data_IF_284751376294
#
_entry.id   IF_284751376294
#
_cell.length_a   1.000
_cell.length_b   1.000
_cell.length_c   1.000
_cell.angle_alpha   90.00
_cell.angle_beta   90.00
_cell.angle_gamma   90.00
#
_symmetry.space_group_name_H-M   'P 1'
#
loop_
_entity.id
_entity.type
_entity.pdbx_description
1 polymer ?
#
# COMPACT_ATOMS: atom_id res chain seq x y z
N UNK A 1 104.89 40.96 3.80
CA UNK A 1 103.81 41.43 3.58
C UNK A 1 102.93 41.54 2.77
N UNK A 2 103.12 40.07 1.75
CA UNK A 2 101.94 39.94 0.73
C UNK A 2 100.44 38.98 0.60
N UNK A 3 101.25 38.13 2.19
CA UNK A 3 99.71 37.44 2.41
C UNK A 3 98.60 38.16 3.25
N UNK A 4 98.83 39.26 3.66
CA UNK A 4 97.46 39.95 4.28
C UNK A 4 96.40 40.50 3.64
N UNK A 5 97.02 40.86 2.63
CA UNK A 5 95.77 41.66 1.12
C UNK A 5 94.99 41.06 0.17
N UNK A 6 95.46 39.49 0.32
CA UNK A 6 94.77 38.36 -0.59
C UNK A 6 94.05 37.57 0.42
N UNK A 7 93.49 37.50 1.54
CA UNK A 7 92.61 37.50 2.31
C UNK A 7 91.69 38.17 2.83
N UNK A 8 91.99 39.67 2.51
CA UNK A 8 90.83 41.06 2.55
C UNK A 8 90.17 40.97 1.58
N UNK A 9 90.86 40.39 0.18
CA UNK A 9 90.11 40.92 -1.30
C UNK A 9 89.22 39.41 -1.67
N UNK A 10 89.33 38.65 0.01
CA UNK A 10 88.41 37.12 -0.51
C UNK A 10 87.49 37.39 -0.01
N UNK A 11 87.34 37.56 1.34
CA UNK A 11 86.33 37.55 2.72
C UNK A 11 85.20 38.30 2.53
N UNK A 12 85.69 39.82 2.00
CA UNK A 12 84.75 40.98 1.74
C UNK A 12 83.63 40.41 0.53
N UNK A 13 83.86 39.94 -0.71
CA UNK A 13 82.79 39.67 -1.74
C UNK A 13 82.22 38.29 -1.35
N UNK A 14 82.79 37.26 0.22
CA UNK A 14 81.98 36.23 0.15
C UNK A 14 80.79 36.86 1.02
N UNK A 15 81.23 37.98 2.12
CA UNK A 15 79.98 37.74 3.01
C UNK A 15 78.97 38.41 2.28
N UNK A 16 79.39 39.37 1.38
CA UNK A 16 78.21 39.75 0.05
C UNK A 16 77.72 39.43 -0.26
N UNK A 17 78.36 38.05 -0.83
CA UNK A 17 77.41 37.07 -1.86
C UNK A 17 76.38 36.27 -0.68
N UNK A 18 76.69 35.95 0.60
CA UNK A 18 75.25 35.52 1.56
C UNK A 18 74.51 36.20 1.96
N UNK A 19 75.07 37.45 2.26
CA UNK A 19 73.68 38.67 2.34
C UNK A 19 73.16 39.05 1.00
N UNK A 20 73.41 38.50 -0.13
CA UNK A 20 72.58 38.94 -1.22
C UNK A 20 71.33 37.72 -1.11
N UNK A 21 71.90 36.36 -0.68
CA UNK A 21 71.46 34.98 -0.94
C UNK A 21 70.65 34.70 -0.11
N UNK A 22 70.51 35.55 1.25
CA UNK A 22 70.15 35.87 2.33
C UNK A 22 68.90 36.82 1.86
N UNK A 23 68.56 37.82 1.05
CA UNK A 23 67.94 38.64 1.08
C UNK A 23 67.01 38.21 -0.36
N UNK A 24 67.97 37.26 -0.92
CA UNK A 24 66.84 36.55 -2.26
C UNK A 24 66.14 35.81 -1.70
N UNK A 25 66.65 35.04 -1.02
CA UNK A 25 65.85 33.86 -0.45
C UNK A 25 64.46 34.85 0.86
N UNK A 26 64.80 35.86 1.98
CA UNK A 26 64.01 36.58 2.37
C UNK A 26 62.96 37.30 1.59
N UNK A 27 63.10 37.27 0.08
CA UNK A 27 62.27 38.13 -0.79
C UNK A 27 61.15 37.17 -1.07
N UNK A 28 61.64 35.83 -1.53
CA UNK A 28 60.75 34.77 -2.11
C UNK A 28 60.31 34.29 -0.79
N UNK A 29 60.50 34.42 0.21
CA UNK A 29 59.60 33.54 1.03
C UNK A 29 58.93 34.95 1.54
N UNK A 30 58.63 36.33 1.53
CA UNK A 30 57.78 37.07 1.94
C UNK A 30 56.77 37.32 0.69
N UNK A 31 57.56 37.19 -0.54
CA UNK A 31 56.74 37.13 -1.81
C UNK A 31 55.41 35.94 -1.78
N UNK A 32 56.11 34.47 -1.53
CA UNK A 32 55.63 33.41 -1.56
C UNK A 32 54.30 33.72 -0.44
N UNK A 33 54.46 34.34 0.82
CA UNK A 33 53.13 34.83 1.79
C UNK A 33 52.32 35.76 1.59
N UNK A 34 52.49 37.01 0.59
CA UNK A 34 51.80 38.04 0.28
C UNK A 34 51.20 37.23 -1.43
N UNK A 35 51.41 36.71 -2.07
CA UNK A 35 50.94 35.71 -2.73
C UNK A 35 49.84 35.15 -2.26
N UNK A 36 50.03 34.28 -1.60
CA UNK A 36 48.90 33.02 -0.69
C UNK A 36 47.26 33.96 0.00
N UNK A 37 46.74 34.66 -0.32
CA UNK A 37 45.63 35.39 0.57
C UNK A 37 44.45 34.96 -0.48
N UNK A 38 44.71 34.12 -1.57
CA UNK A 38 43.80 33.80 -2.19
C UNK A 38 43.05 32.54 -2.46
N UNK A 39 44.06 31.29 -2.41
CA UNK A 39 44.34 30.25 -2.70
C UNK A 39 42.76 29.47 -1.36
N UNK A 40 43.17 29.80 -0.35
CA UNK A 40 42.37 29.35 0.75
C UNK A 40 40.74 29.96 0.77
N UNK A 41 40.71 31.20 0.02
CA UNK A 41 39.30 31.52 -0.15
C UNK A 41 38.38 31.06 -1.20
N UNK A 42 39.41 30.42 -1.97
CA UNK A 42 38.51 29.80 -3.37
C UNK A 42 38.09 28.79 -3.02
N UNK A 43 39.17 28.20 -2.29
CA UNK A 43 38.42 26.54 -1.42
C UNK A 43 37.58 26.61 -0.55
N UNK A 44 37.56 27.29 0.33
CA UNK A 44 36.46 28.01 1.09
C UNK A 44 35.31 28.07 0.76
N UNK A 45 34.93 29.26 -0.58
CA UNK A 45 33.83 29.06 -1.45
C UNK A 45 33.27 27.99 -2.10
N UNK A 46 34.32 26.91 -2.16
CA UNK A 46 34.01 25.99 -3.30
C UNK A 46 33.03 25.04 -2.15
N UNK A 47 34.05 24.76 -0.86
CA UNK A 47 33.63 24.11 0.71
C UNK A 47 31.58 24.36 0.48
N UNK A 48 32.01 25.91 1.01
CA UNK A 48 30.04 26.20 1.37
C UNK A 48 29.14 26.09 0.43
N UNK A 49 29.68 26.33 -1.11
CA UNK A 49 28.69 26.14 -2.37
C UNK A 49 28.47 24.43 -2.37
N UNK A 50 29.20 23.08 -1.78
CA UNK A 50 29.45 22.17 -1.77
C UNK A 50 28.44 21.86 -0.33
N UNK A 51 28.61 22.61 0.83
CA UNK A 51 28.01 22.26 1.29
C UNK A 51 26.45 22.82 1.23
N UNK A 52 25.79 23.92 0.68
CA UNK A 52 24.83 24.06 0.04
C UNK A 52 23.98 23.45 -1.12
N UNK A 53 25.24 22.76 -1.53
CA UNK A 53 24.24 22.00 -2.15
C UNK A 53 24.05 20.39 -1.73
N UNK A 54 24.60 19.85 -1.00
CA UNK A 54 23.81 18.67 0.04
C UNK A 54 23.17 19.17 0.80
N UNK A 55 22.92 20.37 1.68
CA UNK A 55 21.45 20.98 2.21
C UNK A 55 20.34 20.83 1.08
N UNK A 56 20.67 21.21 0.08
CA UNK A 56 19.59 21.40 -0.94
C UNK A 56 19.22 19.76 -1.33
N UNK A 57 19.95 19.18 -1.62
CA UNK A 57 19.53 17.88 -2.11
C UNK A 57 18.98 17.33 -0.91
N UNK A 58 19.45 17.15 0.58
CA UNK A 58 18.71 16.87 1.84
C UNK A 58 17.09 17.18 1.76
N UNK A 59 17.06 18.53 1.54
CA UNK A 59 16.00 19.16 1.77
C UNK A 59 14.93 18.43 0.40
N UNK A 60 15.00 18.52 -0.90
CA UNK A 60 14.64 17.51 -1.81
C UNK A 60 14.19 16.02 -1.45
N UNK A 61 15.19 15.58 -1.01
CA UNK A 61 15.11 13.96 -0.53
C UNK A 61 14.15 14.04 0.46
N UNK A 62 14.22 15.20 1.95
CA UNK A 62 13.02 14.84 2.98
C UNK A 62 11.60 15.34 2.25
N UNK A 63 11.44 16.29 1.37
CA UNK A 63 10.37 16.78 0.29
C UNK A 63 9.81 15.24 0.00
N UNK A 64 10.44 14.74 -1.03
CA UNK A 64 9.71 13.16 -1.75
C UNK A 64 9.59 12.37 -0.51
N UNK A 65 10.60 12.16 0.04
CA UNK A 65 10.18 11.08 1.49
C UNK A 65 8.82 11.33 2.04
N UNK A 66 8.74 12.30 2.85
CA UNK A 66 7.64 13.13 2.83
C UNK A 66 5.80 12.86 1.63
N UNK A 67 6.03 13.43 1.15
CA UNK A 67 5.16 12.81 -0.29
C UNK A 67 4.82 11.73 -0.28
N UNK A 68 6.19 10.66 -0.71
CA UNK A 68 5.77 9.48 -0.92
C UNK A 68 5.39 8.66 0.31
N UNK A 69 5.18 9.17 1.80
CA UNK A 69 4.95 8.58 2.89
C UNK A 69 3.27 9.13 2.91
N UNK A 70 3.02 10.03 2.71
CA UNK A 70 1.73 10.36 1.97
C UNK A 70 1.05 9.60 1.54
N UNK A 71 1.86 9.68 0.08
CA UNK A 71 0.80 8.71 -1.11
C UNK A 71 0.31 7.10 -0.40
N UNK A 72 1.52 6.86 -0.13
CA UNK A 72 1.20 5.10 0.35
C UNK A 72 0.97 5.16 1.70
N UNK A 73 0.05 6.51 2.70
CA UNK A 73 -0.59 6.31 3.69
C UNK A 73 -1.66 6.31 3.00
N UNK A 74 -2.50 7.45 2.04
CA UNK A 74 -3.98 7.38 1.32
C UNK A 74 -3.69 6.09 0.64
N UNK A 75 -2.99 5.30 0.38
CA UNK A 75 -3.07 4.12 -0.42
C UNK A 75 -3.80 3.11 0.32
N UNK A 76 -3.26 3.13 1.70
CA UNK A 76 -3.30 2.11 2.74
C UNK A 76 -4.11 2.11 3.59
N UNK A 77 -5.07 3.55 3.49
CA UNK A 77 -6.75 4.16 3.77
C UNK A 77 -7.53 3.43 3.11
N UNK A 78 -7.41 3.55 1.82
CA UNK A 78 -8.37 2.96 0.59
C UNK A 78 -8.31 1.76 0.22
N UNK A 79 -7.02 0.80 0.58
CA UNK A 79 -6.66 -0.87 0.62
C UNK A 79 -7.62 -1.13 1.84
N UNK A 80 -7.65 -0.38 2.87
CA UNK A 80 -8.32 -0.53 3.99
C UNK A 80 -9.55 -0.85 4.17
N UNK A 81 -10.12 0.26 3.61
CA UNK A 81 -11.70 0.21 3.18
C UNK A 81 -12.04 -0.48 2.17
N UNK A 82 -11.12 -0.89 1.04
CA UNK A 82 -12.02 -1.97 0.29
C UNK A 82 -12.05 -3.49 0.90
N UNK A 83 -11.05 -3.54 1.67
CA UNK A 83 -10.70 -5.18 2.45
C UNK A 83 -12.19 -5.15 3.50
N UNK A 84 -12.17 -3.96 4.27
CA UNK A 84 -13.29 -3.86 4.87
C UNK A 84 -14.83 -4.23 3.99
N UNK A 85 -14.89 -3.53 3.03
CA UNK A 85 -16.06 -4.00 2.02
C UNK A 85 -16.26 -4.88 1.37
N UNK A 86 -15.34 -5.63 1.22
CA UNK A 86 -15.10 -7.11 0.23
C UNK A 86 -15.50 -7.87 1.74
N UNK A 87 -14.68 -7.83 3.26
CA UNK A 87 -15.35 -8.96 4.17
C UNK A 87 -16.75 -9.05 4.20
N UNK A 88 -17.62 -7.93 4.21
CA UNK A 88 -18.84 -7.71 4.49
C UNK A 88 -19.89 -8.60 2.76
N UNK A 89 -18.85 -8.06 1.94
CA UNK A 89 -19.67 -8.89 0.68
C UNK A 89 -19.67 -10.01 1.02
N UNK A 90 -18.24 -10.82 1.57
CA UNK A 90 -18.48 -11.92 1.93
C UNK A 90 -19.18 -12.67 3.14
N UNK A 91 -19.68 -11.88 4.10
CA UNK A 91 -20.29 -12.13 4.95
C UNK A 91 -22.17 -12.13 4.50
N UNK A 92 -22.31 -11.47 3.62
CA UNK A 92 -23.48 -11.84 3.40
C UNK A 92 -23.46 -13.27 2.04
N UNK A 93 -22.55 -13.25 1.20
CA UNK A 93 -22.27 -14.23 0.56
C UNK A 93 -22.20 -15.96 1.39
N UNK A 94 -21.71 -15.61 2.65
CA UNK A 94 -21.50 -16.45 3.66
C UNK A 94 -22.95 -17.29 3.84
N UNK A 95 -23.72 -16.37 3.80
CA UNK A 95 -25.09 -15.85 4.74
C UNK A 95 -25.92 -16.83 3.39
N UNK A 96 -26.01 -16.23 2.35
CA UNK A 96 -26.72 -17.18 1.74
C UNK A 96 -26.55 -18.71 1.08
N UNK A 97 -25.22 -18.84 1.11
CA UNK A 97 -24.86 -20.23 1.21
C UNK A 97 -24.93 -21.22 2.24
N UNK A 98 -25.69 -20.60 3.49
CA UNK A 98 -26.16 -21.24 4.59
C UNK A 98 -27.13 -21.46 4.18
N UNK A 99 -27.83 -20.60 3.62
CA UNK A 99 -29.38 -20.33 3.73
C UNK A 99 -29.44 -22.08 2.14
N UNK A 100 -29.14 -21.85 1.58
CA UNK A 100 -29.11 -22.51 0.11
C UNK A 100 -28.79 -24.74 0.96
N UNK A 101 -27.55 -24.13 1.21
CA UNK A 101 -27.48 -25.48 2.79
C UNK A 101 -28.52 -26.23 3.34
N UNK A 102 -28.95 -25.21 4.36
CA UNK A 102 -30.18 -25.61 4.93
C UNK A 102 -31.51 -25.80 4.16
N UNK A 103 -32.13 -25.32 2.98
CA UNK A 103 -32.91 -25.36 2.23
C UNK A 103 -32.89 -26.81 1.70
N UNK A 104 -31.48 -26.97 0.85
CA UNK A 104 -31.23 -28.46 0.68
C UNK A 104 -31.52 -29.73 1.74
N UNK A 105 -30.92 -29.41 2.43
CA UNK A 105 -30.70 -30.35 3.66
C UNK A 105 -32.31 -30.70 3.91
N UNK A 106 -33.26 -29.22 4.38
CA UNK A 106 -34.79 -29.75 4.31
C UNK A 106 -34.97 -30.46 3.62
N UNK A 107 -35.15 -30.68 1.55
CA UNK A 107 -35.59 -31.29 0.91
C UNK A 107 -35.16 -32.46 0.97
N UNK A 108 -34.21 -32.43 1.24
CA UNK A 108 -33.40 -34.01 1.36
C UNK A 108 -33.71 -35.49 2.67
N UNK A 109 -33.95 -34.22 3.42
CA UNK A 109 -34.95 -34.83 4.92
C UNK A 109 -36.83 -35.43 4.06
N UNK A 110 -37.15 -34.20 3.67
CA UNK A 110 -38.27 -34.50 2.87
C UNK A 110 -38.33 -35.52 1.99
N UNK A 111 -37.97 -35.57 1.02
CA UNK A 111 -37.06 -36.67 -0.01
C UNK A 111 -37.14 -38.22 0.85
N UNK A 112 -36.09 -37.98 2.13
CA UNK A 112 -36.24 -39.14 2.75
C UNK A 112 -37.57 -39.67 3.20
N UNK A 113 -38.49 -39.08 3.94
CA UNK A 113 -39.57 -39.45 4.60
C UNK A 113 -40.15 -39.82 3.84
N UNK A 114 -41.09 -39.14 2.82
CA UNK A 114 -41.56 -39.57 1.60
C UNK A 114 -41.08 -40.87 1.02
N UNK A 115 -39.98 -40.63 0.41
CA UNK A 115 -39.27 -42.14 -0.06
C UNK A 115 -39.92 -43.36 1.11
N UNK A 116 -39.16 -43.11 2.07
CA UNK A 116 -40.20 -44.23 3.34
C UNK A 116 -41.40 -44.56 3.13
N UNK A 117 -42.22 -43.30 3.02
CA UNK A 117 -43.82 -43.46 2.80
C UNK A 117 -44.15 -44.73 1.54
N UNK A 118 -43.00 -44.59 0.99
CA UNK A 118 -43.13 -45.23 -0.75
C UNK A 118 -42.85 -46.77 -0.22
N UNK A 119 -42.20 -47.38 0.40
CA UNK A 119 -42.19 -48.80 0.80
C UNK A 119 -43.49 -48.99 1.93
N UNK A 120 -44.24 -48.76 2.11
CA UNK A 120 -45.55 -49.15 2.29
C UNK A 120 -46.42 -49.46 1.69
N UNK A 121 -46.97 -50.69 1.88
CA UNK A 121 -48.18 -51.41 0.91
C UNK A 121 -48.83 -50.12 0.12
N UNK A 122 -49.56 -50.27 -1.01
CA UNK A 122 -50.68 -49.23 -1.30
C UNK A 122 -51.63 -49.87 -1.17
N UNK A 123 -52.41 -49.09 -0.49
CA UNK A 123 -54.29 -49.29 -0.41
C UNK A 123 -54.81 -49.73 -1.43
N UNK A 124 -55.41 -50.87 -2.03
CA UNK A 124 -56.16 -51.82 -2.85
C UNK A 124 -57.27 -50.68 -3.30
N UNK A 125 -57.66 -49.60 -3.33
CA UNK A 125 -58.72 -48.11 -3.50
C UNK A 125 -58.67 -48.79 -5.11
N UNK A 126 -60.11 -48.47 -4.94
CA UNK A 126 -60.92 -48.74 -6.76
C UNK A 126 -59.99 -47.26 -7.50
N UNK A 127 -59.45 -47.45 -8.10
CA UNK A 127 -59.66 -45.85 -9.14
C UNK A 127 -60.55 -45.48 -9.86
N UNK A 128 -60.95 -44.47 -9.18
CA UNK A 128 -62.34 -43.58 -10.39
C UNK A 128 -62.12 -42.47 -10.50
N UNK A 129 -62.41 -41.92 -11.81
CA UNK A 129 -62.44 -40.32 -12.27
C UNK A 129 -61.85 -39.23 -11.45
N UNK A 130 -63.18 -39.27 -10.40
CA UNK A 130 -62.65 -38.73 -9.48
C UNK A 130 -61.93 -38.48 -8.38
N UNK A 131 -61.03 -39.43 -8.20
CA UNK A 131 -59.86 -39.78 -7.55
C UNK A 131 -58.96 -39.51 -7.95
N UNK A 132 -58.78 -39.30 -9.31
CA UNK A 132 -57.68 -38.98 -10.35
C UNK A 132 -57.67 -37.66 -10.35
N UNK A 133 -58.97 -36.49 -10.35
CA UNK A 133 -58.87 -35.38 -10.72
C UNK A 133 -58.30 -34.50 -9.03
N UNK A 134 -58.87 -35.59 -8.36
CA UNK A 134 -58.14 -35.30 -6.71
C UNK A 134 -56.73 -34.66 -6.94
N UNK A 135 -56.25 -35.94 -7.55
CA UNK A 135 -54.72 -36.39 -7.42
C UNK A 135 -54.23 -35.17 -8.21
N UNK A 136 -54.60 -34.98 -9.20
CA UNK A 136 -54.47 -33.79 -10.43
C UNK A 136 -53.84 -32.64 -9.60
N UNK A 137 -55.47 -32.30 -9.07
CA UNK A 137 -55.27 -31.14 -8.36
C UNK A 137 -54.59 -30.77 -7.26
N UNK A 138 -54.57 -32.05 -6.59
CA UNK A 138 -53.09 -31.83 -5.29
C UNK A 138 -51.68 -31.79 -5.49
N UNK A 139 -51.47 -32.68 -6.98
CA UNK A 139 -50.35 -32.43 -8.05
C UNK A 139 -49.94 -30.77 -8.42
N UNK A 140 -50.80 -30.37 -8.84
CA UNK A 140 -50.84 -28.83 -8.92
C UNK A 140 -50.61 -28.02 -8.00
N UNK A 141 -51.29 -28.15 -6.77
CA UNK A 141 -51.57 -27.25 -5.90
C UNK A 141 -50.03 -27.43 -5.11
N UNK A 142 -49.45 -28.68 -5.08
CA UNK A 142 -47.99 -28.86 -4.65
C UNK A 142 -46.67 -28.31 -5.32
N UNK A 143 -46.90 -28.71 -6.54
CA UNK A 143 -45.97 -27.82 -7.11
C UNK A 143 -46.40 -26.17 -7.43
N UNK A 144 -47.42 -25.78 -7.48
CA UNK A 144 -47.44 -24.49 -7.41
C UNK A 144 -47.08 -23.67 -5.98
N UNK A 145 -47.20 -24.69 -4.78
CA UNK A 145 -46.43 -23.79 -3.33
C UNK A 145 -45.16 -24.06 -3.92
N UNK A 146 -44.17 -25.08 -4.16
CA UNK A 146 -43.01 -25.02 -4.22
C UNK A 146 -42.51 -24.27 -4.90
N UNK A 147 -43.11 -23.64 -6.07
CA UNK A 147 -42.54 -22.91 -7.06
C UNK A 147 -42.63 -21.25 -6.57
N UNK A 148 -43.81 -20.95 -5.73
CA UNK A 148 -44.18 -20.02 -4.82
C UNK A 148 -42.98 -19.36 -3.51
N UNK A 149 -42.35 -21.15 -3.34
CA UNK A 149 -41.17 -21.00 -2.41
C UNK A 149 -39.85 -20.87 -3.45
N UNK A 150 -40.26 -20.55 -4.47
CA UNK A 150 -38.90 -20.64 -5.31
C UNK A 150 -38.11 -22.47 -5.40
N UNK A 151 -38.53 -23.36 -5.04
CA UNK A 151 -38.02 -24.43 -4.84
C UNK A 151 -38.17 -25.28 -6.56
N UNK A 152 -38.80 -24.59 -7.14
CA UNK A 152 -39.42 -24.84 -9.35
C UNK A 152 -39.10 -23.97 -9.41
N UNK A 153 -38.81 -23.94 -10.53
CA UNK A 153 -38.42 -23.19 -11.71
C UNK A 153 -39.87 -22.99 -12.43
N UNK A 154 -39.87 -21.67 -12.82
CA UNK A 154 -41.40 -21.95 -13.62
C UNK A 154 -41.45 -22.60 -14.73
N UNK A 155 -40.21 -23.26 -15.39
CA UNK A 155 -40.30 -24.73 -16.91
C UNK A 155 -40.73 -25.77 -16.13
N UNK A 156 -40.15 -26.37 -15.13
CA UNK A 156 -40.35 -27.38 -13.88
C UNK A 156 -41.68 -27.59 -13.70
N UNK A 157 -42.36 -26.19 -13.64
CA UNK A 157 -44.08 -25.87 -13.03
C UNK A 157 -45.00 -25.91 -14.21
N UNK A 158 -44.12 -25.50 -15.35
CA UNK A 158 -45.01 -25.51 -16.71
C UNK A 158 -45.01 -27.00 -16.85
N UNK A 159 -44.15 -27.84 -16.87
CA UNK A 159 -43.94 -29.13 -17.30
C UNK A 159 -44.44 -30.10 -16.20
N UNK A 160 -44.78 -29.70 -14.99
CA UNK A 160 -46.08 -30.48 -14.02
C UNK A 160 -47.13 -30.10 -14.85
N UNK A 161 -47.30 -29.11 -14.94
CA UNK A 161 -48.91 -28.67 -15.40
C UNK A 161 -49.64 -29.15 -16.96
N UNK A 162 -47.99 -29.48 -17.49
CA UNK A 162 -48.62 -29.84 -18.67
C UNK A 162 -48.28 -31.39 -18.77
N UNK A 163 -48.14 -32.10 -18.22
CA UNK A 163 -48.00 -33.67 -17.86
C UNK A 163 -46.59 -34.26 -18.62
N UNK A 164 -45.65 -33.22 -18.84
CA UNK A 164 -44.49 -33.26 -19.67
C UNK A 164 -43.24 -33.64 -19.20
N UNK A 165 -42.21 -34.40 -19.24
CA UNK A 165 -41.02 -35.09 -19.06
C UNK A 165 -41.48 -36.06 -17.90
N UNK A 166 -42.66 -37.07 -18.13
CA UNK A 166 -42.85 -38.15 -17.34
C UNK A 166 -44.02 -37.98 -15.66
N UNK A 167 -44.11 -36.38 -15.89
CA UNK A 167 -45.00 -36.19 -14.78
C UNK A 167 -46.94 -37.17 -15.09
N UNK A 168 -46.84 -37.54 -14.46
CA UNK A 168 -48.61 -38.37 -14.98
C UNK A 168 -49.72 -38.39 -14.14
N UNK A 169 -50.60 -37.88 -13.70
CA UNK A 169 -51.67 -37.75 -12.78
C UNK A 169 -51.99 -39.31 -12.35
N UNK A 170 -52.03 -40.38 -13.25
CA UNK A 170 -52.49 -41.31 -13.58
C UNK A 170 -51.59 -42.69 -12.36
N UNK A 171 -50.58 -42.17 -12.02
CA UNK A 171 -49.31 -42.93 -11.12
C UNK A 171 -49.77 -42.88 -10.15
N UNK A 172 -49.29 -43.31 -8.83
CA UNK A 172 -49.18 -43.45 -8.21
C UNK A 172 -48.70 -42.09 -7.29
N UNK A 173 -49.66 -41.77 -6.29
CA UNK A 173 -49.56 -40.20 -5.85
C UNK A 173 -48.42 -40.36 -5.09
N UNK A 174 -47.47 -41.48 -4.29
CA UNK A 174 -46.62 -41.52 -3.30
C UNK A 174 -45.49 -41.52 -4.11
N UNK A 175 -45.80 -42.01 -5.90
CA UNK A 175 -44.14 -41.89 -6.78
C UNK A 175 -44.51 -40.84 -7.24
N UNK A 176 -45.80 -39.75 -7.38
CA UNK A 176 -45.59 -38.15 -7.93
C UNK A 176 -44.68 -37.48 -6.83
N UNK A 177 -45.11 -37.49 -5.15
CA UNK A 177 -44.77 -36.98 -4.46
C UNK A 177 -43.42 -37.45 -4.24
N UNK A 178 -42.85 -38.40 -4.74
CA UNK A 178 -40.97 -38.33 -4.84
C UNK A 178 -40.61 -38.24 -5.98
N UNK A 179 -41.41 -38.06 -7.01
CA UNK A 179 -41.06 -37.45 -8.18
C UNK A 179 -40.61 -35.77 -7.54
N UNK A 180 -41.73 -35.42 -7.52
CA UNK A 180 -41.98 -33.64 -7.25
C UNK A 180 -40.63 -33.64 -5.59
N UNK A 181 -40.26 -34.24 -4.78
CA UNK A 181 -39.47 -33.63 -4.07
C UNK A 181 -37.48 -34.06 -4.44
N UNK A 182 -37.87 -35.08 -5.55
CA UNK A 182 -36.71 -35.63 -6.40
C UNK A 182 -36.41 -34.30 -6.91
N UNK A 183 -37.52 -33.75 -7.58
CA UNK A 183 -37.21 -32.30 -8.70
C UNK A 183 -36.77 -31.09 -7.79
N UNK A 184 -37.40 -31.00 -6.77
CA UNK A 184 -37.18 -29.66 -5.39
C UNK A 184 -35.60 -30.36 -5.17
N UNK A 185 -35.38 -31.16 -4.91
CA UNK A 185 -34.03 -31.25 -4.13
C UNK A 185 -32.63 -31.21 -5.63
N UNK A 186 -32.78 -31.75 -6.43
CA UNK A 186 -32.11 -31.53 -7.32
C UNK A 186 -31.68 -29.84 -8.07
N UNK A 187 -32.62 -29.10 -7.84
CA UNK A 187 -32.75 -27.37 -7.77
C UNK A 187 -31.86 -26.80 -6.70
N UNK A 188 -32.74 -27.13 -5.86
CA UNK A 188 -31.95 -26.72 -4.56
C UNK A 188 -30.25 -27.65 -4.51
N UNK A 189 -29.95 -28.27 -4.88
CA UNK A 189 -28.61 -28.88 -4.77
C UNK A 189 -27.62 -28.06 -5.89
N UNK A 190 -28.21 -27.94 -7.09
CA UNK A 190 -27.52 -27.04 -8.16
C UNK A 190 -27.59 -25.46 -7.35
N UNK A 191 -28.84 -24.79 -6.70
CA UNK A 191 -28.90 -23.66 -6.18
C UNK A 191 -27.60 -23.47 -4.95
N UNK A 192 -27.45 -24.68 -4.05
CA UNK A 192 -26.38 -24.73 -3.47
C UNK A 192 -24.98 -24.70 -3.58
N UNK A 193 -24.62 -25.18 -4.41
CA UNK A 193 -23.17 -25.27 -5.48
C UNK A 193 -22.71 -24.31 -6.35
N UNK A 194 -23.96 -23.27 -6.91
CA UNK A 194 -23.70 -22.21 -7.22
C UNK A 194 -23.62 -21.14 -5.94
N UNK A 195 -24.30 -20.74 -5.17
CA UNK A 195 -24.05 -20.51 -3.65
C UNK A 195 -22.80 -20.43 -3.05
N UNK A 196 -22.15 -22.09 -3.21
CA UNK A 196 -21.01 -22.51 -2.33
C UNK A 196 -19.84 -21.73 -3.48
N UNK A 197 -19.92 -21.35 -4.48
CA UNK A 197 -18.83 -20.96 -5.44
C UNK A 197 -18.98 -19.89 -5.58
N UNK A 198 -20.23 -19.15 -5.47
CA UNK A 198 -19.60 -17.45 -5.13
C UNK A 198 -19.58 -17.05 -3.94
N UNK A 199 -19.81 -17.93 -3.11
CA UNK A 199 -19.02 -17.37 -1.31
C UNK A 199 -17.48 -17.96 -1.68
N UNK A 200 -17.20 -18.69 -2.21
CA UNK A 200 -15.80 -19.44 -2.41
C UNK A 200 -15.32 -18.54 -3.33
N UNK A 201 -15.53 -17.56 -4.60
CA UNK A 201 -14.86 -16.33 -5.10
C UNK A 201 -14.97 -15.01 -4.27
N UNK A 202 -15.92 -14.69 -3.70
CA UNK A 202 -16.00 -13.34 -2.47
C UNK A 202 -14.99 -13.32 -1.86
N UNK A 203 -15.06 -14.84 -0.91
CA UNK A 203 -13.65 -15.25 -0.29
C UNK A 203 -12.18 -15.53 -0.37
N UNK A 204 -11.88 -15.38 -1.96
CA UNK A 204 -10.16 -15.41 -2.33
C UNK A 204 -10.82 -14.04 -2.68
N UNK A 205 -11.38 -12.83 -2.95
CA UNK A 205 -11.22 -11.78 -3.06
C UNK A 205 -10.83 -10.91 -2.01
N UNK A 206 -11.85 -11.12 -0.99
CA UNK A 206 -11.60 -10.54 0.31
C UNK A 206 -10.49 -10.91 1.00
N UNK A 207 -9.66 -12.00 1.35
CA UNK A 207 -8.40 -12.77 1.36
C UNK A 207 -7.18 -11.70 0.28
N UNK A 208 -7.34 -11.98 -0.93
CA UNK A 208 -6.09 -10.52 -1.62
C UNK A 208 -6.71 -9.40 -1.04
N UNK A 209 -8.29 -8.52 -0.55
CA UNK A 209 -7.74 -7.06 -0.31
C UNK A 209 -7.37 -6.94 1.04
N UNK A 210 -7.60 -8.25 1.95
CA UNK A 210 -6.95 -8.11 3.32
C UNK A 210 -5.70 -8.02 3.26
N UNK A 211 -4.66 -8.91 2.64
CA UNK A 211 -3.75 -9.04 2.22
C UNK A 211 -2.91 -7.83 1.95
N UNK A 212 -3.30 -6.92 0.65
CA UNK A 212 -3.06 -5.70 0.16
C UNK A 212 -3.64 -4.61 1.12
N UNK A 213 -3.91 -4.81 1.31
CA UNK A 213 -3.83 -3.95 2.76
C UNK A 213 -2.88 -3.67 3.99
N UNK A 214 -2.99 -5.35 4.54
CA UNK A 214 -1.85 -5.11 5.77
C UNK A 214 -0.48 -5.10 4.84
N UNK A 215 -0.30 -5.56 3.40
CA UNK A 215 1.10 -5.19 3.26
C UNK A 215 1.67 -3.51 2.50
N UNK A 216 0.06 -2.56 2.32
CA UNK A 216 0.26 -1.09 2.41
C UNK A 216 0.34 -0.64 3.66
N UNK A 217 -0.21 -1.09 4.60
CA UNK A 217 0.01 -0.42 5.79
C UNK A 217 1.74 -0.53 6.24
N UNK A 218 1.93 -1.45 6.02
CA UNK A 218 3.80 -2.00 6.25
C UNK A 218 4.33 -1.20 5.78
N UNK A 219 4.43 -0.74 4.27
CA UNK A 219 5.05 0.07 3.45
C UNK A 219 4.89 1.62 4.10
N UNK A 220 3.24 1.97 4.12
CA UNK A 220 3.09 3.30 5.01
C UNK A 220 4.01 3.61 5.94
N UNK A 221 3.57 2.57 6.90
CA UNK A 221 4.85 2.99 7.92
C UNK A 221 6.59 2.55 7.43
N UNK A 222 6.93 2.04 6.78
CA UNK A 222 8.16 1.88 6.60
C UNK A 222 8.29 3.44 6.00
N UNK A 223 7.19 3.86 4.82
CA UNK A 223 7.51 5.45 4.37
C UNK A 223 7.78 6.32 5.28
N UNK A 224 7.17 6.74 6.51
CA UNK A 224 6.73 7.50 7.46
C UNK A 224 7.97 7.28 8.55
N UNK A 225 8.30 6.74 8.50
CA UNK A 225 9.67 5.97 9.54
C UNK A 225 11.09 6.82 8.49
N UNK A 226 11.28 6.25 7.39
CA UNK A 226 12.34 6.88 6.14
C UNK A 226 11.65 8.40 6.30
N UNK A 227 10.69 9.12 5.87
CA UNK A 227 10.65 10.23 5.80
C UNK A 227 11.06 11.08 7.55
N UNK A 228 10.85 10.43 8.48
CA UNK A 228 11.46 10.65 9.65
C UNK A 228 12.87 10.91 9.64
N UNK A 229 13.43 9.89 9.47
CA UNK A 229 14.65 9.82 9.25
C UNK A 229 15.48 10.82 8.54
N UNK A 230 15.04 10.83 7.49
CA UNK A 230 15.25 12.12 6.82
C UNK A 230 15.30 13.32 7.05
N UNK A 231 14.08 13.78 7.85
CA UNK A 231 14.01 14.96 8.18
C UNK A 231 14.83 15.42 9.93
N UNK A 232 14.97 14.10 10.59
CA UNK A 232 16.03 14.22 11.64
C UNK A 232 17.66 14.53 10.86
N UNK A 233 17.90 13.81 10.20
CA UNK A 233 19.29 13.99 9.58
C UNK A 233 19.44 15.61 8.68
N UNK A 234 18.37 16.32 8.46
CA UNK A 234 18.18 17.49 7.70
C UNK A 234 18.27 18.67 9.07
N UNK A 235 17.59 18.11 10.11
CA UNK A 235 17.42 19.26 11.15
C UNK A 235 18.86 19.30 12.30
N UNK A 236 19.26 17.67 12.07
CA UNK A 236 20.79 17.95 12.77
C UNK A 236 21.74 19.11 11.73
N UNK A 237 21.83 18.99 10.13
CA UNK A 237 22.64 19.55 9.40
C UNK A 237 22.14 20.88 9.99
N UNK A 238 21.17 21.47 9.23
CA UNK A 238 20.88 22.53 9.68
C UNK A 238 20.86 23.51 11.37
N UNK A 239 20.90 22.83 12.14
CA UNK A 239 21.66 23.04 13.43
C UNK A 239 23.26 22.90 13.40
N UNK A 240 23.91 22.45 12.70
CA UNK A 240 25.35 22.56 12.70
C UNK A 240 25.60 23.83 11.94
N UNK A 241 24.83 24.20 10.54
CA UNK A 241 24.86 25.37 9.87
C UNK A 241 24.81 26.27 10.88
N UNK A 242 24.33 26.08 11.31
CA UNK A 242 23.79 27.86 12.37
C UNK A 242 24.72 27.90 13.41
N UNK A 243 25.27 26.63 14.21
CA UNK A 243 26.20 26.71 15.05
C UNK A 243 27.29 27.31 14.89
N UNK A 244 27.87 26.83 13.24
CA UNK A 244 29.16 27.34 12.19
C UNK A 244 28.55 28.78 12.00
N UNK A 245 27.64 29.42 11.65
CA UNK A 245 27.53 30.75 11.20
C UNK A 245 27.68 31.67 12.91
N UNK A 246 27.35 30.97 13.80
CA UNK A 246 27.16 31.77 15.03
C UNK A 246 28.83 32.01 15.66
N UNK A 247 29.77 30.95 15.00
CA UNK A 247 31.30 30.98 15.59
C UNK A 247 32.19 31.45 14.57
N UNK A 248 31.41 32.10 13.20
CA UNK A 248 32.45 32.78 12.43
C UNK A 248 33.44 33.87 13.06
N UNK A 249 34.43 34.03 12.88
CA UNK A 249 35.15 35.13 13.95
C UNK A 249 34.83 36.33 13.92
N UNK A 250 34.28 36.34 15.24
CA UNK A 250 34.32 38.42 15.42
C UNK A 250 35.02 39.37 14.56
N UNK A 251 35.91 38.83 14.25
CA UNK A 251 37.15 40.05 13.10
C UNK A 251 36.49 40.89 12.62
N UNK A 252 35.35 40.57 11.51
CA UNK A 252 34.66 40.96 10.46
C UNK A 252 34.06 42.04 10.74
N UNK A 253 32.98 41.41 11.69
CA UNK A 253 32.44 42.86 12.17
C UNK A 253 32.81 43.66 13.14
N UNK A 254 34.04 43.82 13.62
CA UNK A 254 35.45 44.94 13.98
C UNK A 254 35.65 46.02 13.17
N UNK A 255 36.02 45.08 12.27
CA UNK A 255 36.28 45.62 10.71
C UNK A 255 35.61 46.27 9.92
N UNK A 256 34.15 45.88 10.03
CA UNK A 256 32.97 46.72 9.31
C UNK A 256 32.42 48.09 10.17
N UNK A 257 32.60 47.57 11.31
CA UNK A 257 32.36 48.98 12.36
C UNK A 257 33.44 49.94 12.45
N UNK A 258 34.58 50.01 12.19
CA UNK A 258 36.11 50.42 11.70
C UNK A 258 35.80 51.32 10.61
N UNK A 259 35.26 50.57 9.45
CA UNK A 259 35.18 51.12 8.37
C UNK A 259 33.78 52.45 7.95
N UNK A 260 32.82 52.57 8.81
CA UNK A 260 31.68 53.00 8.76
C UNK A 260 32.16 53.44 10.07
N UNK A 261 32.64 54.01 10.88
CA UNK A 261 33.43 54.67 11.31
C UNK A 261 34.34 55.90 10.97
N UNK A 262 35.44 55.01 10.12
CA UNK A 262 36.20 56.63 8.96
C UNK A 262 34.74 56.60 8.18
N UNK A 263 34.27 55.80 7.53
CA UNK A 263 33.39 56.96 6.53
C UNK A 263 32.55 58.21 7.06
N UNK A 264 32.02 58.04 8.41
CA UNK A 264 31.24 59.10 9.21
C UNK A 264 32.31 60.11 9.44
N UNK A 265 33.42 59.41 9.76
CA UNK A 265 34.16 60.93 10.04
C UNK A 265 35.03 61.63 8.86
N UNK A 266 35.12 61.13 7.74
CA UNK A 266 35.79 61.65 6.83
C UNK A 266 34.32 62.82 5.74
N UNK A 267 32.81 62.59 6.34
CA UNK A 267 32.04 63.20 6.00
C UNK A 267 31.49 64.71 6.83
N UNK A 268 32.63 64.59 7.91
CA UNK A 268 32.15 65.59 9.13
C UNK A 268 33.55 66.61 8.89
N UNK A 269 34.33 66.52 8.18
CA UNK A 269 35.52 67.72 7.83
C UNK A 269 35.37 68.25 6.42
#
# INVERSE_FOLDING_TARGET
MQTVLYNFLLEVPRAALIWLALMLLAMLATAGLVARPSRDRAGDRMRVRAAAGRHAQLVAETQEASRYAEEVAVAAERATATAKRRRAEWLTAQEEAEAAWRAFDAADVALRRVGAAAALPVPRTPRTPAEYADRERYLHRAATAAFWREELSVVELGDVLAHRHGWDPRRHPVEQEVMLHRAVRARLLLRQQTAAERERAVWRAADIAAASARSLRDEAYAAAQRAGQTRHRLTATSRWARLAAGMAPQSDRTARLRTARAARAARAA
#
